data_IF_420011858328
#
_entry.id   IF_420011858328
#
_cell.length_a   1.000
_cell.length_b   1.000
_cell.length_c   1.000
_cell.angle_alpha   90.00
_cell.angle_beta   90.00
_cell.angle_gamma   90.00
#
_symmetry.space_group_name_H-M   'P 1'
#
loop_
_entity.id
_entity.type
_entity.pdbx_description
1 polymer ?
#
# COMPACT_ATOMS: atom_id res chain seq x y z
N UNK A 1 -0.77 -3.17 -19.79
CA UNK A 1 -0.61 -4.32 -19.89
C UNK A 1 0.97 -5.01 -20.25
N UNK A 2 1.43 -4.16 -21.24
CA UNK A 2 2.92 -4.51 -21.22
C UNK A 2 3.85 -4.99 -20.39
N UNK A 3 4.00 -3.82 -19.25
CA UNK A 3 4.82 -4.29 -18.60
C UNK A 3 4.10 -5.54 -17.73
N UNK A 4 3.37 -6.01 -17.24
CA UNK A 4 2.26 -7.10 -16.80
C UNK A 4 3.19 -8.65 -17.62
N UNK A 5 2.47 -8.34 -19.06
CA UNK A 5 3.11 -8.82 -19.74
C UNK A 5 5.17 -9.55 -20.14
N UNK A 6 5.74 -8.42 -20.06
CA UNK A 6 6.93 -8.88 -19.83
C UNK A 6 7.54 -9.39 -18.32
N UNK A 7 6.88 -8.94 -17.66
CA UNK A 7 7.41 -9.50 -15.58
C UNK A 7 6.81 -11.63 -15.88
N UNK A 8 5.65 -11.56 -16.31
CA UNK A 8 5.02 -13.00 -16.37
C UNK A 8 5.16 -13.75 -17.71
N UNK A 9 6.26 -13.09 -18.51
CA UNK A 9 6.54 -14.30 -19.50
C UNK A 9 7.65 -14.79 -19.27
N UNK A 10 9.12 -15.06 -18.10
CA UNK A 10 9.75 -16.26 -17.74
C UNK A 10 8.46 -17.68 -17.27
N UNK A 11 7.03 -17.31 -16.66
CA UNK A 11 6.70 -18.03 -16.21
C UNK A 11 5.95 -18.20 -16.76
N UNK A 12 5.50 -18.57 -18.41
CA UNK A 12 4.73 -19.47 -19.14
C UNK A 12 3.69 -18.66 -19.45
N UNK A 13 3.60 -17.00 -18.76
CA UNK A 13 2.55 -16.07 -18.96
C UNK A 13 1.85 -16.34 -17.45
N UNK A 14 2.01 -17.30 -16.94
CA UNK A 14 1.01 -17.30 -15.46
C UNK A 14 0.81 -15.74 -14.61
N UNK A 15 -0.76 -15.69 -14.45
CA UNK A 15 -0.82 -14.31 -14.35
C UNK A 15 -0.47 -14.08 -12.04
N UNK A 16 -0.81 -15.68 -11.46
CA UNK A 16 -0.10 -16.19 -10.03
C UNK A 16 1.24 -15.42 -9.76
N UNK A 17 2.15 -15.59 -11.58
CA UNK A 17 3.22 -15.84 -10.99
C UNK A 17 3.21 -13.26 -10.25
N UNK A 18 2.59 -13.04 -10.36
CA UNK A 18 2.61 -11.75 -9.60
C UNK A 18 1.90 -11.93 -8.33
N UNK A 19 1.57 -12.57 -7.61
CA UNK A 19 1.47 -12.74 -6.27
C UNK A 19 2.64 -13.43 -5.16
N UNK A 20 3.33 -14.07 -5.80
CA UNK A 20 4.41 -14.04 -5.10
C UNK A 20 4.56 -15.34 -3.87
N UNK A 21 3.99 -16.03 -4.34
CA UNK A 21 4.18 -17.09 -3.29
C UNK A 21 5.68 -18.25 -3.24
N UNK A 22 5.73 -18.54 -1.92
CA UNK A 22 7.20 -19.02 -1.65
C UNK A 22 6.85 -20.32 -1.22
N UNK A 23 7.41 -21.40 -1.87
CA UNK A 23 7.64 -22.66 -1.27
C UNK A 23 7.56 -23.09 0.16
N UNK A 24 8.04 -22.29 1.28
CA UNK A 24 7.75 -22.17 2.44
C UNK A 24 6.27 -22.19 2.91
N UNK A 25 5.72 -21.33 2.22
CA UNK A 25 4.44 -20.94 2.26
C UNK A 25 3.18 -22.25 2.24
N UNK A 26 3.66 -22.46 0.88
CA UNK A 26 3.02 -23.39 0.16
C UNK A 26 3.37 -24.23 1.09
N UNK A 27 4.20 -25.02 1.72
CA UNK A 27 4.30 -26.76 2.16
C UNK A 27 3.52 -26.28 3.64
N UNK A 28 3.81 -25.00 4.08
CA UNK A 28 2.84 -24.98 5.99
C UNK A 28 1.76 -25.00 5.61
N UNK A 29 0.99 -24.48 4.29
CA UNK A 29 -0.46 -24.12 3.90
C UNK A 29 -0.87 -25.31 2.74
N UNK A 30 -1.17 -26.51 2.67
CA UNK A 30 -1.10 -27.42 1.68
C UNK A 30 -2.66 -27.46 1.71
N UNK A 31 -2.99 -27.09 0.61
CA UNK A 31 -4.50 -27.41 -0.36
C UNK A 31 -5.09 -25.69 -0.30
N UNK A 32 -4.70 -25.27 0.39
CA UNK A 32 -4.62 -23.01 0.33
C UNK A 32 -4.28 -22.85 -0.85
N UNK A 33 -3.05 -23.62 -1.82
CA UNK A 33 -2.70 -22.81 -3.04
C UNK A 33 -3.88 -23.70 -4.44
N UNK A 34 -4.09 -22.92 -5.46
CA UNK A 34 -4.81 -23.95 -6.43
C UNK A 34 -3.82 -23.85 -7.79
N UNK A 35 -4.37 -25.27 -8.12
CA UNK A 35 -3.37 -25.62 -8.77
C UNK A 35 -2.79 -25.15 -9.32
N UNK A 36 -1.73 -25.70 -10.65
CA UNK A 36 -0.66 -24.54 -12.00
C UNK A 36 -0.52 -23.20 -11.51
N UNK A 37 -0.72 -22.95 -10.14
CA UNK A 37 -0.07 -21.43 -9.81
C UNK A 37 1.42 -21.90 -9.72
N UNK A 38 2.13 -20.79 -10.07
CA UNK A 38 3.72 -20.25 -9.88
C UNK A 38 3.51 -20.23 -8.41
N UNK A 39 4.84 -21.22 -7.73
CA UNK A 39 5.44 -21.20 -6.86
C UNK A 39 6.28 -20.97 -6.65
N UNK A 40 7.73 -20.07 -6.04
CA UNK A 40 8.94 -19.55 -6.30
C UNK A 40 9.64 -20.77 -4.76
N UNK A 41 10.86 -21.14 -5.06
CA UNK A 41 11.87 -21.66 -4.59
C UNK A 41 12.39 -20.92 -3.50
N UNK A 42 12.23 -19.61 -3.69
CA UNK A 42 13.29 -18.62 -2.73
C UNK A 42 12.50 -17.22 -3.09
N UNK A 43 12.13 -16.53 -2.61
CA UNK A 43 12.05 -15.58 -1.59
C UNK A 43 10.99 -14.82 -2.26
N UNK A 44 9.34 -15.10 -1.63
CA UNK A 44 7.86 -15.07 -1.87
C UNK A 44 7.79 -13.62 -1.25
N UNK A 45 6.66 -12.95 -1.96
CA UNK A 45 6.37 -11.18 -1.40
C UNK A 45 4.32 -11.33 -0.49
N UNK A 46 4.64 -10.05 -0.29
CA UNK A 46 3.26 -10.05 0.47
C UNK A 46 2.21 -10.04 -0.43
N UNK A 47 1.72 -9.96 -1.81
CA UNK A 47 0.74 -11.12 -2.66
C UNK A 47 0.34 -12.08 -2.04
N UNK A 48 1.08 -12.84 -1.80
CA UNK A 48 0.92 -14.18 -1.19
C UNK A 48 -0.79 -14.28 0.11
N UNK A 49 0.31 -13.82 1.18
CA UNK A 49 -0.82 -13.53 2.52
C UNK A 49 -1.86 -12.48 1.69
N UNK A 50 -2.50 -12.03 0.79
CA UNK A 50 -3.65 -11.55 0.56
C UNK A 50 -4.13 -12.54 -0.07
N UNK A 51 -3.85 -13.55 -0.84
CA UNK A 51 -4.49 -14.62 -1.23
C UNK A 51 -4.56 -15.85 -0.34
N UNK A 52 -3.48 -16.15 0.38
CA UNK A 52 -4.20 -16.99 1.28
C UNK A 52 -5.18 -16.77 2.27
N UNK A 53 -5.22 -15.41 2.89
CA UNK A 53 -6.05 -14.85 3.72
C UNK A 53 -7.70 -14.85 3.04
N UNK A 54 -7.39 -14.68 1.48
CA UNK A 54 -8.93 -14.81 0.66
C UNK A 54 -9.47 -16.23 0.44
N UNK A 55 -8.46 -17.09 0.54
CA UNK A 55 -8.71 -18.47 0.60
C UNK A 55 -9.43 -19.13 1.93
N UNK A 56 -8.55 -18.85 2.97
CA UNK A 56 -9.17 -19.09 4.02
C UNK A 56 -10.61 -18.43 4.34
N UNK A 57 -10.57 -17.28 4.12
CA UNK A 57 -11.92 -16.13 4.08
C UNK A 57 -13.37 -17.32 3.90
N UNK A 58 -12.86 -17.77 2.22
CA UNK A 58 -14.05 -18.30 1.88
C UNK A 58 -14.05 -19.75 1.06
N UNK A 59 -13.14 -20.49 1.15
CA UNK A 59 -12.98 -22.04 0.97
C UNK A 59 -12.00 -22.87 2.04
N UNK A 60 -12.02 -22.39 2.69
CA UNK A 60 -11.14 -23.09 3.84
C UNK A 60 -11.41 -22.49 5.20
N UNK A 61 -12.81 -23.05 5.93
CA UNK A 61 -13.75 -22.33 7.16
C UNK A 61 -13.00 -22.62 8.30
N UNK A 62 -11.62 -23.75 8.25
CA UNK A 62 -10.57 -23.89 9.58
C UNK A 62 -9.96 -22.59 10.28
N UNK A 63 -9.56 -21.91 10.12
CA UNK A 63 -8.84 -20.50 10.52
C UNK A 63 -7.47 -21.07 10.64
N UNK A 64 -7.18 -22.26 10.39
CA UNK A 64 -5.49 -23.16 10.73
C UNK A 64 -4.22 -22.12 9.72
N UNK A 65 -4.76 -21.05 9.05
CA UNK A 65 -3.54 -20.52 8.26
C UNK A 65 -2.07 -19.78 8.78
N UNK A 66 -1.31 -20.15 8.20
CA UNK A 66 -0.52 -20.04 8.89
C UNK A 66 0.77 -18.64 7.77
N UNK A 67 0.53 -17.62 8.38
CA UNK A 67 0.92 -16.47 7.41
C UNK A 67 2.33 -15.71 8.34
N UNK A 68 2.92 -14.99 7.93
CA UNK A 68 4.07 -14.44 8.55
C UNK A 68 3.34 -13.24 9.39
N UNK A 69 3.56 -12.92 11.09
CA UNK A 69 2.94 -11.70 11.74
C UNK A 69 1.41 -12.25 11.74
N UNK A 70 0.99 -13.32 11.85
CA UNK A 70 -0.67 -13.48 11.23
C UNK A 70 -1.45 -12.38 11.92
N UNK A 71 -1.90 -11.60 12.98
CA UNK A 71 -2.54 -10.40 13.37
C UNK A 71 -2.34 -9.77 12.41
N UNK A 72 -1.07 -9.10 12.26
CA UNK A 72 -0.68 -7.76 11.20
C UNK A 72 -1.40 -7.84 9.63
N UNK A 73 -1.30 -9.28 9.38
CA UNK A 73 -2.14 -9.53 7.79
C UNK A 73 -3.40 -9.59 7.89
N UNK A 74 -3.75 -9.93 9.15
CA UNK A 74 -5.45 -10.29 9.16
C UNK A 74 -6.13 -8.26 9.49
N UNK A 75 -5.39 -7.85 10.07
CA UNK A 75 -5.71 -6.58 10.08
C UNK A 75 -6.09 -5.56 8.72
N UNK A 76 -5.41 -6.34 7.69
CA UNK A 76 -5.68 -5.64 6.22
C UNK A 76 -6.35 -6.42 5.56
N UNK A 77 -7.80 -7.07 5.80
CA UNK A 77 -8.15 -7.66 5.25
C UNK A 77 -8.97 -7.21 3.47
N UNK A 78 -8.90 -6.37 3.66
CA UNK A 78 -9.96 -5.55 3.01
C UNK A 78 -9.71 -5.99 1.47
N UNK A 79 -8.14 -6.30 0.80
CA UNK A 79 -8.11 -6.56 -0.57
C UNK A 79 -8.67 -7.91 -0.59
N UNK A 80 -8.05 -9.09 0.82
CA UNK A 80 -8.40 -10.21 0.72
C UNK A 80 -10.05 -10.28 0.65
N UNK A 81 -10.97 -9.78 1.16
CA UNK A 81 -12.43 -9.77 1.58
C UNK A 81 -13.07 -9.59 0.28
N UNK A 82 -12.40 -8.62 -0.40
CA UNK A 82 -13.30 -8.24 -1.74
C UNK A 82 -13.02 -8.91 -3.05
N UNK A 83 -11.49 -9.19 -3.12
CA UNK A 83 -11.03 -10.26 -4.00
C UNK A 83 -11.32 -11.78 -4.13
N UNK A 84 -11.12 -12.05 -2.59
CA UNK A 84 -11.96 -13.30 -2.33
C UNK A 84 -13.15 -13.55 -2.23
N UNK A 85 -14.03 -12.74 -1.99
CA UNK A 85 -15.53 -13.12 -2.24
C UNK A 85 -15.76 -12.84 -3.76
N UNK A 86 -15.29 -12.41 -4.67
CA UNK A 86 -15.55 -12.14 -6.04
C UNK A 86 -14.99 -13.62 -6.71
N UNK A 87 -13.81 -13.92 -6.26
CA UNK A 87 -13.15 -15.04 -6.61
C UNK A 87 -13.84 -16.48 -6.23
N UNK A 88 -14.64 -16.48 -4.92
CA UNK A 88 -15.79 -17.54 -4.40
C UNK A 88 -16.84 -17.64 -5.30
N UNK A 89 -17.15 -16.88 -6.09
CA UNK A 89 -18.22 -16.74 -7.22
C UNK A 89 -17.82 -17.30 -8.41
N UNK A 90 -16.69 -16.59 -8.93
CA UNK A 90 -16.31 -17.17 -10.40
C UNK A 90 -15.55 -17.87 -10.55
N UNK A 91 -14.64 -18.88 -9.59
CA UNK A 91 -13.60 -19.72 -9.82
C UNK A 91 -12.19 -19.26 -8.95
N UNK A 92 -12.15 -19.64 -8.28
CA UNK A 92 -10.32 -19.15 -7.13
C UNK A 92 -9.20 -19.12 -7.87
N UNK A 93 -8.84 -20.27 -9.36
CA UNK A 93 -7.89 -19.96 -10.00
C UNK A 93 -8.33 -18.83 -10.75
N UNK A 94 -9.08 -17.69 -10.59
CA UNK A 94 -9.49 -17.05 -11.57
C UNK A 94 -8.93 -15.68 -10.57
N UNK A 95 -8.33 -15.87 -9.34
CA UNK A 95 -8.11 -15.25 -8.30
C UNK A 95 -7.21 -13.39 -8.54
N UNK A 96 -5.66 -14.22 -9.44
CA UNK A 96 -4.79 -13.46 -9.72
C UNK A 96 -5.53 -12.43 -10.45
N UNK A 97 -6.21 -12.68 -11.91
CA UNK A 97 -7.09 -11.84 -12.85
C UNK A 97 -8.30 -10.86 -11.95
N UNK A 98 -8.56 -11.40 -11.11
CA UNK A 98 -9.82 -10.96 -10.83
C UNK A 98 -9.01 -9.57 -9.83
N UNK A 99 -8.19 -10.03 -8.95
CA UNK A 99 -7.79 -8.80 -8.45
C UNK A 99 -7.10 -8.36 -9.12
N UNK A 100 -6.43 -8.12 -10.17
CA UNK A 100 -5.91 -7.15 -10.86
C UNK A 100 -6.97 -6.59 -11.87
N UNK A 101 -7.97 -6.96 -12.01
CA UNK A 101 -9.10 -6.08 -12.55
C UNK A 101 -10.33 -5.68 -11.40
N UNK A 102 -9.87 -5.94 -9.89
CA UNK A 102 -10.18 -4.51 -9.18
C UNK A 102 -9.45 -4.00 -8.99
N UNK A 103 -7.83 -3.92 -8.72
CA UNK A 103 -7.11 -2.90 -8.99
C UNK A 103 -7.10 -2.29 -9.58
N UNK A 104 -6.74 -2.18 -11.07
CA UNK A 104 -6.92 -1.61 -12.20
C UNK A 104 -8.59 -0.76 -11.94
N UNK A 105 -9.09 -1.20 -12.26
CA UNK A 105 -10.87 -0.64 -11.96
C UNK A 105 -10.88 0.71 -11.23
N UNK A 106 -10.23 -0.26 -9.78
CA UNK A 106 -10.13 0.85 -8.83
C UNK A 106 -9.20 2.40 -9.22
N UNK A 107 -8.30 1.81 -9.54
CA UNK A 107 -7.26 3.18 -10.00
C UNK A 107 -7.63 3.68 -10.70
N UNK A 108 -8.43 3.62 -11.89
CA UNK A 108 -8.65 3.86 -13.37
C UNK A 108 -9.71 5.34 -12.43
N UNK A 109 -10.74 4.39 -11.76
CA UNK A 109 -11.66 5.31 -10.86
C UNK A 109 -11.08 6.41 -10.21
N UNK A 110 -10.23 5.72 -9.10
CA UNK A 110 -9.73 7.36 -8.39
C UNK A 110 -8.27 8.25 -9.28
N UNK A 111 -8.29 7.89 -10.11
CA UNK A 111 -7.78 9.02 -11.50
C UNK A 111 -8.63 9.64 -11.83
N UNK A 112 -9.78 9.36 -12.44
CA UNK A 112 -11.21 10.30 -12.52
C UNK A 112 -11.33 10.94 -11.28
N UNK A 113 -11.18 10.48 -10.15
CA UNK A 113 -11.40 11.49 -8.66
C UNK A 113 -10.67 12.68 -8.50
N UNK A 114 -9.25 11.98 -8.49
CA UNK A 114 -8.17 12.94 -8.39
C UNK A 114 -8.02 14.31 -9.58
N UNK A 115 -8.77 13.97 -10.71
CA UNK A 115 -8.89 14.84 -12.11
C UNK A 115 -9.95 15.64 -12.05
N UNK A 116 -10.74 15.32 -11.11
CA UNK A 116 -12.31 16.40 -10.46
C UNK A 116 -11.01 17.15 -9.24
N UNK A 117 -10.48 16.45 -9.01
CA UNK A 117 -10.61 17.32 -7.47
C UNK A 117 -9.23 18.33 -7.75
N UNK A 118 -8.26 18.23 -8.52
CA UNK A 118 -7.32 19.39 -9.14
C UNK A 118 -8.30 20.26 -9.67
N UNK A 119 -7.51 21.38 -9.36
CA UNK A 119 -7.79 22.70 -9.73
C UNK A 119 -7.49 22.51 -11.54
N UNK A 120 -8.08 23.49 -11.97
CA UNK A 120 -8.46 23.36 -13.63
C UNK A 120 -6.66 23.88 -13.82
N UNK A 121 -5.76 24.97 -14.06
CA UNK A 121 -4.50 25.19 -13.85
C UNK A 121 -3.99 23.52 -13.84
N UNK A 122 -3.73 23.10 -13.22
CA UNK A 122 -3.18 21.76 -12.36
C UNK A 122 -3.48 20.48 -12.68
N UNK A 123 -4.47 20.02 -13.40
CA UNK A 123 -5.48 19.21 -13.68
C UNK A 123 -4.52 18.08 -14.82
N UNK A 124 -3.20 18.41 -14.94
CA UNK A 124 -1.90 17.92 -15.92
C UNK A 124 -1.22 16.80 -14.52
N UNK A 125 -1.03 16.98 -13.42
CA UNK A 125 -0.82 16.85 -12.11
C UNK A 125 -1.13 15.27 -12.39
N UNK A 126 -2.10 14.62 -12.46
CA UNK A 126 -2.86 13.48 -12.36
C UNK A 126 -1.87 12.49 -13.22
N UNK A 127 -1.34 13.26 -14.00
CA UNK A 127 -0.03 12.66 -14.98
C UNK A 127 1.17 11.27 -13.92
N UNK A 128 1.63 11.87 -12.95
CA UNK A 128 2.18 11.62 -11.91
C UNK A 128 1.83 10.38 -11.36
N UNK A 129 0.36 10.49 -10.77
CA UNK A 129 -0.37 9.33 -10.13
C UNK A 129 -0.62 8.26 -11.11
N UNK A 130 -0.75 8.43 -12.33
CA UNK A 130 -0.95 7.58 -13.67
C UNK A 130 0.52 6.67 -13.70
N UNK A 131 1.56 7.23 -13.78
CA UNK A 131 2.97 6.65 -14.01
C UNK A 131 3.77 7.28 -12.73
N UNK A 132 2.74 6.81 -11.21
CA UNK A 132 3.33 6.56 -10.24
C UNK A 132 4.50 5.41 -10.15
N UNK A 133 5.67 5.42 -9.89
CA UNK A 133 6.35 4.18 -9.86
C UNK A 133 5.97 3.24 -8.31
N UNK A 134 5.20 4.10 -7.29
CA UNK A 134 4.96 3.93 -6.06
C UNK A 134 3.36 2.62 -6.31
N UNK A 135 2.54 3.31 -7.03
CA UNK A 135 1.38 2.61 -7.79
C UNK A 135 1.83 1.45 -8.45
N UNK A 136 2.53 2.02 -9.22
CA UNK A 136 3.16 0.78 -10.90
C UNK A 136 3.21 -0.58 -9.96
N UNK A 137 4.32 -0.30 -8.94
CA UNK A 137 5.30 -1.30 -8.32
C UNK A 137 3.96 -2.17 -7.58
N UNK A 138 3.36 -1.97 -6.36
CA UNK A 138 2.37 -2.01 -6.16
C UNK A 138 1.32 -3.10 -6.21
N UNK A 139 1.14 -2.69 -7.86
CA UNK A 139 0.17 -3.78 -8.69
C UNK A 139 0.81 -5.08 -9.38
N UNK A 140 1.63 -4.67 -9.53
CA UNK A 140 2.73 -5.63 -9.99
C UNK A 140 3.15 -7.13 -9.32
N UNK A 141 2.67 -6.69 -7.57
CA UNK A 141 3.09 -7.42 -6.88
C UNK A 141 1.67 -7.85 -5.80
N UNK A 142 0.39 -7.68 -7.07
CA UNK A 142 -0.78 -7.62 -5.94
C UNK A 142 -1.08 -7.74 -4.46
N UNK A 143 -0.18 -6.23 -4.29
CA UNK A 143 -0.76 -5.93 -2.79
C UNK A 143 -1.60 -4.45 -2.74
N UNK A 144 -2.13 -4.72 -1.54
CA UNK A 144 -3.10 -3.76 -1.35
C UNK A 144 -2.97 -2.23 -1.49
N UNK A 145 -1.32 -1.76 -1.22
CA UNK A 145 -1.39 -0.33 -1.11
C UNK A 145 -1.92 0.39 -2.45
N UNK A 146 -1.94 0.29 -3.81
CA UNK A 146 -2.58 1.17 -4.69
C UNK A 146 -3.89 0.83 -4.97
N UNK A 147 -4.63 -0.30 -3.44
CA UNK A 147 -6.00 -0.28 -3.70
C UNK A 147 -6.47 0.73 -2.39
N UNK A 148 -5.48 0.61 -1.07
CA UNK A 148 -5.85 1.27 -0.45
C UNK A 148 -5.74 2.79 -0.49
N UNK A 149 -5.02 3.47 -1.55
CA UNK A 149 -4.61 4.51 -1.61
C UNK A 149 -5.62 5.23 -2.97
N UNK A 150 -5.98 4.57 -3.20
CA UNK A 150 -7.25 4.27 -4.68
C UNK A 150 -8.46 4.68 -4.11
N UNK A 151 -9.05 3.89 -2.82
CA UNK A 151 -10.06 4.00 -2.22
C UNK A 151 -10.09 5.38 -1.01
N UNK A 152 -8.71 5.90 -0.74
CA UNK A 152 -9.08 6.80 -0.25
C UNK A 152 -9.25 7.95 -1.09
N UNK A 153 -8.91 8.17 -2.25
CA UNK A 153 -8.72 9.25 -3.02
C UNK A 153 -10.46 9.47 -3.81
N UNK A 154 -10.77 7.99 -3.88
CA UNK A 154 -12.09 8.08 -3.75
C UNK A 154 -13.08 8.39 -2.63
N UNK A 155 -12.84 8.34 -1.74
CA UNK A 155 -13.73 8.55 -0.29
C UNK A 155 -13.43 9.82 -0.13
N UNK A 156 -12.26 10.53 -0.30
CA UNK A 156 -12.63 12.09 -0.22
C UNK A 156 -12.67 12.57 -1.56
N UNK A 157 -13.04 12.29 -2.59
CA UNK A 157 -13.93 12.76 -3.68
C UNK A 157 -15.25 12.92 -3.32
N UNK A 158 -16.15 12.03 -2.84
CA UNK A 158 -17.03 12.06 -2.29
C UNK A 158 -17.46 12.43 -1.09
N UNK A 159 -16.46 12.99 -0.32
CA UNK A 159 -16.76 13.96 0.77
C UNK A 159 -16.58 15.29 0.47
N UNK A 160 -15.49 15.42 -0.38
CA UNK A 160 -15.63 16.76 -0.86
C UNK A 160 -16.97 17.27 -1.80
N UNK A 161 -17.60 16.44 -2.39
CA UNK A 161 -18.74 16.68 -2.42
C UNK A 161 -20.00 16.31 -1.98
N UNK A 162 -19.71 16.59 -0.84
CA UNK A 162 -20.73 16.52 0.12
C UNK A 162 -22.12 15.13 0.07
N UNK A 163 -21.29 14.10 -0.48
CA UNK A 163 -21.95 12.65 -0.39
C UNK A 163 -21.37 12.01 0.12
N UNK A 164 -22.01 12.01 1.99
CA UNK A 164 -21.29 11.25 2.85
C UNK A 164 -21.46 10.01 2.54
N UNK A 165 -22.67 9.30 2.57
CA UNK A 165 -23.23 8.11 2.59
C UNK A 165 -22.22 6.95 1.67
N UNK A 166 -21.93 8.01 0.45
CA UNK A 166 -21.08 6.92 -0.52
C UNK A 166 -19.34 7.32 0.35
N UNK A 167 -19.16 8.28 0.66
CA UNK A 167 -17.66 8.54 1.58
C UNK A 167 -17.35 7.79 2.49
N UNK A 168 -18.49 7.42 3.44
CA UNK A 168 -18.56 6.27 4.43
C UNK A 168 -17.97 5.09 4.14
N UNK A 169 -19.01 4.66 3.43
CA UNK A 169 -18.59 2.91 2.24
C UNK A 169 -17.36 3.05 2.02
N UNK A 170 -16.43 3.97 1.08
CA UNK A 170 -15.42 3.77 0.87
C UNK A 170 -14.35 3.75 1.82
N UNK A 171 -14.50 4.48 2.74
CA UNK A 171 -13.65 4.92 4.07
C UNK A 171 -13.48 3.87 4.64
N UNK A 172 -14.63 2.76 5.09
CA UNK A 172 -15.00 1.90 5.63
C UNK A 172 -13.93 0.72 5.04
N UNK A 173 -14.09 0.87 3.80
CA UNK A 173 -13.01 -0.14 2.84
C UNK A 173 -11.91 0.09 3.03
N UNK A 174 -11.46 1.36 3.53
CA UNK A 174 -10.07 1.96 3.08
C UNK A 174 -9.38 1.43 4.63
N UNK A 175 -10.25 1.68 5.61
CA UNK A 175 -9.57 1.66 6.88
C UNK A 175 -9.51 0.14 6.60
N UNK A 176 -10.31 -0.74 6.44
CA UNK A 176 -10.18 -2.45 6.22
C UNK A 176 -8.69 -2.66 5.52
N UNK A 177 -8.90 -1.98 4.35
CA UNK A 177 -7.47 -2.44 3.48
C UNK A 177 -6.06 -2.13 4.27
N UNK A 178 -5.94 -0.80 5.08
CA UNK A 178 -4.76 -0.04 5.79
C UNK A 178 -5.35 0.40 6.79
N UNK A 179 -4.93 -0.11 8.29
CA UNK A 179 -4.57 0.57 9.49
C UNK A 179 -5.09 2.54 9.36
N UNK A 180 -3.77 2.37 8.80
CA UNK A 180 -3.31 3.83 8.20
C UNK A 180 -4.76 4.94 8.03
N UNK A 181 -5.69 3.90 6.74
CA UNK A 181 -6.51 4.88 6.79
C UNK A 181 -7.43 5.81 7.87
N UNK A 182 -7.71 4.92 9.06
CA UNK A 182 -8.00 5.92 10.19
C UNK A 182 -7.31 7.45 10.49
N UNK A 183 -6.09 7.36 9.75
CA UNK A 183 -5.35 9.15 9.85
C UNK A 183 -6.66 9.91 8.81
N UNK A 184 -7.00 9.66 8.26
CA UNK A 184 -8.17 10.56 6.99
C UNK A 184 -9.31 10.89 7.95
N UNK A 185 -9.62 9.72 8.70
CA UNK A 185 -10.90 9.72 9.57
C UNK A 185 -10.42 10.91 10.84
N UNK A 186 -9.79 11.16 11.31
CA UNK A 186 -9.10 11.73 12.04
C UNK A 186 -9.31 13.45 12.34
N UNK A 187 -8.77 13.85 11.22
CA UNK A 187 -9.14 15.23 11.22
C UNK A 187 -10.84 15.90 10.58
N UNK A 188 -11.21 14.64 10.02
CA UNK A 188 -12.61 14.99 9.81
C UNK A 188 -13.58 15.01 10.95
N UNK A 189 -13.37 13.89 11.64
CA UNK A 189 -14.31 13.84 13.15
C UNK A 189 -13.67 15.41 13.70
N UNK A 190 -12.31 15.31 14.19
CA UNK A 190 -12.54 16.63 14.67
C UNK A 190 -12.60 17.87 14.54
N UNK A 191 -12.82 18.27 13.26
CA UNK A 191 -13.16 19.13 12.43
C UNK A 191 -14.64 19.51 12.27
N UNK A 192 -15.88 17.97 12.17
CA UNK A 192 -16.85 18.09 12.45
C UNK A 192 -16.81 18.39 13.69
N UNK A 193 -16.29 17.46 14.94
CA UNK A 193 -16.85 18.08 16.22
C UNK A 193 -16.59 19.77 16.75
N UNK A 194 -15.94 20.34 16.02
CA UNK A 194 -15.34 21.97 16.27
C UNK A 194 -16.32 22.52 15.71
N UNK A 195 -17.07 21.98 14.53
CA UNK A 195 -18.28 22.77 14.11
C UNK A 195 -19.64 22.00 14.36
N UNK A 196 -19.62 21.30 15.04
CA UNK A 196 -21.08 20.28 15.99
C UNK A 196 -21.82 19.78 15.00
N UNK A 197 -21.21 19.33 14.15
CA UNK A 197 -21.67 18.25 12.83
C UNK A 197 -22.06 16.97 13.52
N UNK A 198 -22.96 16.41 14.33
CA UNK A 198 -22.88 15.19 15.21
C UNK A 198 -22.90 14.07 13.92
N UNK A 199 -24.08 14.52 12.97
CA UNK A 199 -24.24 13.36 11.83
C UNK A 199 -22.90 12.95 11.26
N UNK A 200 -22.10 14.52 11.11
CA UNK A 200 -20.49 13.61 10.02
C UNK A 200 -19.74 12.81 11.43
N UNK A 201 -19.65 13.69 12.70
CA UNK A 201 -18.95 12.88 13.29
C UNK A 201 -19.44 11.36 13.84
N UNK A 202 -20.24 11.29 14.12
CA UNK A 202 -21.26 9.58 14.09
C UNK A 202 -20.58 8.76 12.87
N UNK A 203 -21.08 9.45 11.94
CA UNK A 203 -20.68 8.54 10.82
C UNK A 203 -19.12 7.94 10.25
N UNK A 204 -18.46 9.39 10.51
CA UNK A 204 -16.65 8.93 10.23
C UNK A 204 -16.05 8.30 10.96
N UNK A 205 -16.46 8.61 12.84
CA UNK A 205 -16.43 7.41 13.50
C UNK A 205 -16.69 6.18 13.65
N UNK A 206 -17.69 5.58 13.33
CA UNK A 206 -17.64 4.63 13.07
C UNK A 206 -17.23 3.59 12.27
N UNK A 207 -16.33 3.58 10.81
CA UNK A 207 -14.91 2.98 10.40
C UNK A 207 -14.00 2.25 11.62
N UNK A 208 -13.56 3.48 11.93
CA UNK A 208 -12.66 3.02 13.23
C UNK A 208 -13.19 2.31 13.93
N UNK A 209 -14.32 2.85 14.93
CA UNK A 209 -14.87 2.03 16.11
C UNK A 209 -14.83 0.55 15.50
N UNK A 210 -15.53 0.27 14.66
CA UNK A 210 -16.06 -1.04 13.63
C UNK A 210 -14.85 -1.76 13.32
N UNK A 211 -13.70 -1.22 13.27
CA UNK A 211 -12.24 -1.80 12.94
C UNK A 211 -11.62 -1.82 14.05
N UNK A 212 -11.74 -1.11 15.38
CA UNK A 212 -11.31 -1.73 16.55
C UNK A 212 -12.26 -2.51 17.42
N UNK A 213 -13.19 -2.80 17.15
CA UNK A 213 -14.17 -4.17 17.23
C UNK A 213 -13.95 -5.56 16.62
N UNK A 214 -13.48 -5.33 14.92
CA UNK A 214 -12.86 -5.85 14.35
C UNK A 214 -11.16 -6.74 15.42
N UNK A 215 -10.58 -6.03 15.85
CA UNK A 215 -9.52 -6.26 16.29
C UNK A 215 -9.72 -6.92 17.15
N UNK A 216 -10.00 -6.22 18.02
CA UNK A 216 -10.77 -7.50 19.34
C UNK A 216 -11.53 -8.53 19.41
N UNK A 217 -12.07 -8.75 18.26
CA UNK A 217 -12.80 -9.91 18.09
C UNK A 217 -11.39 -10.95 17.53
N UNK A 218 -10.50 -10.43 16.55
CA UNK A 218 -9.80 -11.34 15.85
C UNK A 218 -8.28 -11.50 17.02
N UNK A 219 -8.20 -10.38 17.84
CA UNK A 219 -7.45 -11.28 19.44
C UNK A 219 -8.02 -12.28 20.05
N UNK A 220 -9.62 -11.60 20.30
CA UNK A 220 -9.78 -13.65 21.29
C UNK A 220 -10.04 -14.75 20.31
N UNK A 221 -10.40 -14.69 19.25
CA UNK A 221 -10.46 -15.79 18.43
C UNK A 221 -9.21 -16.09 17.89
N UNK A 222 -8.06 -15.94 18.56
CA UNK A 222 -6.65 -16.25 18.09
C UNK A 222 -6.59 -17.45 17.26
N UNK A 223 -6.15 -17.55 16.54
CA UNK A 223 -6.05 -19.58 15.87
C UNK A 223 -4.33 -19.60 17.07
N UNK A 224 -4.19 -21.08 17.00
CA UNK A 224 -3.07 -21.91 17.70
C UNK A 224 -1.82 -21.33 17.65
N UNK A 225 -1.48 -20.79 16.48
CA UNK A 225 -0.15 -20.22 15.70
C UNK A 225 -0.41 -18.62 15.86
N UNK A 226 0.53 -18.20 16.09
CA UNK A 226 0.90 -17.07 16.29
C UNK A 226 1.14 -16.45 14.37
N UNK A 227 1.92 -17.63 13.83
CA UNK A 227 2.23 -16.76 12.34
C UNK A 227 4.01 -17.65 12.51
N UNK A 228 5.01 -17.49 11.65
CA UNK A 228 5.81 -17.35 11.64
C UNK A 228 6.38 -15.80 11.57
N UNK A 229 7.03 -15.44 13.01
CA UNK A 229 7.82 -13.95 12.43
C UNK A 229 9.55 -14.48 11.94
N UNK A 230 9.70 -14.30 10.69
CA UNK A 230 10.89 -14.71 10.57
C UNK A 230 12.10 -13.47 10.46
N UNK A 231 10.98 -12.48 10.39
CA UNK A 231 12.09 -10.91 10.17
C UNK A 231 12.37 -10.65 11.73
N UNK A 232 11.58 -11.52 12.90
CA UNK A 232 11.60 -10.89 14.53
C UNK A 232 12.08 -9.14 14.43
N UNK A 233 10.81 -8.43 14.30
CA UNK A 233 10.82 -7.07 14.11
C UNK A 233 11.37 -6.35 15.84
N UNK A 234 12.99 -6.59 15.94
CA UNK A 234 13.44 -6.00 17.20
C UNK A 234 13.84 -4.82 17.03
N UNK A 235 13.70 -3.93 16.00
CA UNK A 235 14.64 -2.65 15.38
C UNK A 235 13.34 -1.54 15.47
N UNK A 236 12.05 -1.56 15.65
CA UNK A 236 11.03 -0.30 15.49
C UNK A 236 11.34 0.67 16.57
N UNK A 237 12.47 0.24 17.57
CA UNK A 237 12.75 1.46 18.86
C UNK A 237 13.81 2.13 18.82
N UNK A 238 14.65 2.22 17.46
CA UNK A 238 15.19 3.11 16.67
C UNK A 238 15.12 4.73 16.80
N UNK A 239 15.88 5.34 17.03
CA UNK A 239 15.67 7.18 16.62
C UNK A 239 15.37 7.13 15.06
N UNK A 240 14.36 7.79 14.43
CA UNK A 240 14.29 8.53 13.02
C UNK A 240 15.21 8.18 12.08
N UNK A 241 15.01 7.77 10.86
CA UNK A 241 15.78 7.64 9.73
C UNK A 241 16.85 6.27 10.72
N UNK A 242 16.95 5.73 11.54
CA UNK A 242 18.23 5.09 11.68
C UNK A 242 18.04 3.98 10.74
N UNK A 243 17.26 3.22 10.69
CA UNK A 243 17.11 2.15 9.22
C UNK A 243 17.76 2.78 8.08
N UNK A 244 17.70 3.85 8.03
CA UNK A 244 18.13 4.15 6.07
C UNK A 244 19.68 4.31 6.94
N UNK A 245 20.14 5.15 7.66
CA UNK A 245 21.93 4.71 7.81
C UNK A 245 22.28 3.38 8.45
N UNK A 246 21.52 2.23 8.96
CA UNK A 246 21.85 1.15 9.18
C UNK A 246 21.85 0.31 8.15
N UNK A 247 20.95 0.73 7.01
CA UNK A 247 21.06 0.03 5.92
C UNK A 247 22.17 0.01 4.67
N UNK A 248 22.79 1.00 4.92
CA UNK A 248 24.52 0.74 3.97
C UNK A 248 25.55 -0.23 5.07
N UNK A 249 25.05 -0.61 6.10
CA UNK A 249 26.37 -1.21 6.69
C UNK A 249 26.18 -3.03 6.53
N UNK A 250 26.51 -3.46 5.87
CA UNK A 250 26.33 -4.90 6.22
C UNK A 250 27.62 -5.70 7.07
N UNK A 251 27.61 -6.59 8.11
CA UNK A 251 28.69 -7.02 9.10
C UNK A 251 29.83 -5.57 9.86
N UNK A 252 28.61 -4.63 10.08
CA UNK A 252 29.17 -3.65 10.55
C UNK A 252 30.87 -2.79 9.62
N UNK A 253 30.66 -2.94 8.51
CA UNK A 253 31.07 -2.13 7.14
C UNK A 253 30.26 -1.26 6.18
N UNK A 254 30.56 -0.38 6.50
CA UNK A 254 30.20 0.51 5.77
C UNK A 254 30.18 0.47 4.53
N UNK A 255 29.40 -0.09 3.51
CA UNK A 255 29.46 -0.29 2.02
C UNK A 255 28.33 0.28 1.17
N UNK A 256 29.16 1.35 0.00
CA UNK A 256 27.85 1.73 -0.90
C UNK A 256 28.11 1.25 -2.35
N UNK A 257 26.91 1.24 -2.69
CA UNK A 257 26.92 0.09 -3.95
C UNK A 257 26.15 1.10 -4.91
N UNK A 258 26.14 1.17 -5.62
CA UNK A 258 25.21 1.83 -6.90
C UNK A 258 23.69 1.33 -7.07
N UNK A 259 23.36 0.43 -6.69
CA UNK A 259 22.00 -0.35 -6.78
C UNK A 259 21.60 0.36 -5.23
N UNK A 260 22.41 1.21 -4.44
CA UNK A 260 21.88 1.86 -3.60
C UNK A 260 21.22 3.19 -3.57
N UNK A 261 21.34 3.76 -5.12
CA UNK A 261 20.86 4.97 -5.45
C UNK A 261 19.56 5.34 -4.87
N UNK A 262 18.51 4.30 -5.60
CA UNK A 262 17.19 4.63 -5.38
C UNK A 262 16.90 4.89 -3.58
N UNK A 263 17.68 4.81 -2.72
CA UNK A 263 17.20 4.63 -1.02
C UNK A 263 17.80 6.73 -1.03
N UNK A 264 18.42 6.94 -1.73
CA UNK A 264 18.96 7.96 -2.14
C UNK A 264 17.54 9.31 -1.93
N UNK A 265 17.49 8.72 -3.51
CA UNK A 265 15.83 9.40 -3.97
C UNK A 265 15.19 9.23 -3.25
N UNK A 266 14.34 8.34 -2.29
CA UNK A 266 13.22 8.20 -1.56
C UNK A 266 13.65 9.22 0.01
N UNK A 267 15.06 9.14 0.21
CA UNK A 267 15.39 10.34 1.19
C UNK A 267 15.38 11.71 1.08
N UNK A 268 15.71 11.87 -0.22
CA UNK A 268 15.16 13.51 -0.86
C UNK A 268 14.07 13.30 -1.21
N UNK A 269 13.23 12.16 -1.34
CA UNK A 269 11.72 12.69 -1.61
C UNK A 269 10.95 12.97 0.27
N UNK A 270 11.49 12.17 0.94
CA UNK A 270 11.07 12.43 2.40
C UNK A 270 11.44 13.87 2.62
N UNK A 271 12.49 14.23 2.21
CA UNK A 271 12.99 15.23 3.55
C UNK A 271 11.88 16.65 2.56
N UNK A 272 12.10 16.51 1.19
CA UNK A 272 11.07 16.84 0.35
C UNK A 272 9.77 17.59 0.85
N UNK A 273 9.11 16.13 1.30
CA UNK A 273 7.78 16.52 2.02
C UNK A 273 7.57 16.77 2.90
N UNK A 274 8.80 16.55 3.91
CA UNK A 274 8.84 17.10 5.21
C UNK A 274 8.76 18.75 5.11
N UNK A 275 9.54 19.52 4.20
CA UNK A 275 9.65 20.78 3.61
C UNK A 275 8.39 21.37 3.06
N UNK A 276 7.78 20.99 2.44
CA UNK A 276 6.61 20.96 2.26
C UNK A 276 5.09 21.21 3.12
N UNK A 277 5.36 20.19 4.05
CA UNK A 277 4.57 19.69 4.77
C UNK A 277 4.54 20.83 6.16
N UNK A 278 5.76 21.41 6.66
CA UNK A 278 5.87 22.48 7.47
C UNK A 278 5.31 23.39 7.03
N UNK A 279 5.89 23.94 5.36
CA UNK A 279 5.52 25.30 4.64
C UNK A 279 3.78 25.28 4.78
N UNK A 280 3.13 23.94 4.38
CA UNK A 280 1.95 24.11 4.22
C UNK A 280 0.89 24.39 5.79
N UNK A 281 1.65 24.13 6.75
CA UNK A 281 1.02 23.98 8.62
C UNK A 281 1.58 25.44 8.50
N UNK A 282 2.32 26.22 8.18
CA UNK A 282 2.22 27.61 8.21
C UNK A 282 1.91 28.94 7.64
N UNK A 283 1.07 28.18 6.55
CA UNK A 283 0.34 28.79 5.56
C UNK A 283 -0.88 28.53 5.81
N UNK A 284 -1.21 27.69 5.93
CA UNK A 284 -3.25 27.40 5.80
C UNK A 284 -3.70 25.64 6.42
N UNK A 285 -2.52 25.91 7.67
CA UNK A 285 -3.02 24.94 8.81
C UNK A 285 -4.82 24.62 8.56
N UNK A 286 -5.39 25.19 8.73
CA UNK A 286 -7.35 24.99 8.75
C UNK A 286 -7.66 24.08 7.60
N UNK A 287 -7.18 24.33 6.73
CA UNK A 287 -7.65 24.23 4.87
C UNK A 287 -7.18 22.83 4.53
N UNK A 288 -5.60 22.31 4.84
CA UNK A 288 -5.18 21.23 4.50
C UNK A 288 -4.92 20.41 5.44
N UNK A 289 -5.34 20.20 6.85
CA UNK A 289 -5.50 19.73 8.00
C UNK A 289 -5.71 18.25 7.44
N UNK A 290 -6.74 17.99 6.56
CA UNK A 290 -7.61 16.75 6.26
C UNK A 290 -6.29 15.65 5.04
N UNK A 291 -5.55 16.54 4.61
CA UNK A 291 -4.49 16.26 3.57
C UNK A 291 -2.96 15.93 4.39
N UNK A 292 -2.92 16.76 5.25
CA UNK A 292 -1.67 16.85 5.89
C UNK A 292 -1.52 15.82 6.95
N UNK A 293 -2.50 15.01 7.85
CA UNK A 293 -2.41 14.13 8.60
C UNK A 293 -1.89 12.80 8.04
N UNK A 294 -3.03 12.60 7.16
CA UNK A 294 -2.61 11.43 6.86
C UNK A 294 -1.08 10.90 5.57
N UNK A 295 -0.74 12.34 5.45
CA UNK A 295 1.00 12.42 4.51
C UNK A 295 1.78 12.39 5.91
N UNK A 296 1.31 13.35 6.47
CA UNK A 296 2.67 13.30 7.97
C UNK A 296 2.42 11.94 8.75
N UNK A 297 1.22 11.06 8.81
CA UNK A 297 1.43 9.78 9.80
C UNK A 297 2.19 8.95 8.33
N UNK A 298 1.99 9.15 7.11
CA UNK A 298 2.88 8.38 6.48
C UNK A 298 4.29 8.47 6.78
N UNK A 299 4.91 9.65 6.40
CA UNK A 299 6.07 10.12 6.80
C UNK A 299 6.50 9.49 7.65
N UNK A 300 5.94 9.62 9.12
CA UNK A 300 6.62 9.23 10.46
C UNK A 300 6.45 7.89 10.01
N UNK A 301 6.05 6.51 9.54
CA UNK A 301 6.21 5.45 9.25
C UNK A 301 7.19 5.21 8.44
N UNK A 302 7.39 5.74 7.67
CA UNK A 302 9.31 5.72 6.80
C UNK A 302 9.86 6.15 7.83
N UNK A 303 9.82 7.22 8.57
CA UNK A 303 10.89 7.63 9.44
C UNK A 303 11.59 6.37 10.41
N UNK A 304 10.49 5.66 10.71
CA UNK A 304 10.49 4.95 12.36
C UNK A 304 10.99 3.11 11.50
N UNK A 305 10.96 3.39 9.81
CA UNK A 305 10.96 1.96 9.42
C UNK A 305 12.36 1.18 9.33
N UNK A 306 12.65 0.38 9.49
CA UNK A 306 13.34 -0.75 9.76
C UNK A 306 14.54 -0.75 8.79
N UNK A 307 15.67 -1.10 8.58
CA UNK A 307 16.84 -1.45 7.31
C UNK A 307 16.27 -1.97 6.55
N UNK A 308 15.73 -3.43 6.73
CA UNK A 308 15.03 -4.32 5.72
C UNK A 308 14.13 -3.57 4.92
N UNK A 309 13.33 -2.44 4.95
CA UNK A 309 12.63 -1.72 4.74
C UNK A 309 13.43 -0.51 3.43
N UNK A 310 14.05 -0.08 3.89
CA UNK A 310 15.22 0.59 3.52
C UNK A 310 16.43 -0.35 2.44
N UNK A 311 16.69 -1.45 2.36
CA UNK A 311 17.12 -2.28 1.69
C UNK A 311 16.35 -2.50 0.45
N UNK A 312 14.85 -2.59 0.12
CA UNK A 312 14.36 -3.14 -0.50
C UNK A 312 13.66 -1.63 -1.28
N UNK A 313 14.09 -1.74 -2.54
CA UNK A 313 13.15 -1.14 -3.50
C UNK A 313 11.32 -1.01 -3.23
N UNK A 314 11.01 -2.66 -3.35
CA UNK A 314 9.78 -2.87 -3.28
C UNK A 314 8.95 -1.94 -2.28
N UNK A 315 9.90 -2.31 -1.12
CA UNK A 315 8.74 -1.95 0.13
C UNK A 315 8.78 -0.82 0.28
N UNK A 316 10.64 0.01 0.43
CA UNK A 316 10.44 1.51 0.37
C UNK A 316 9.15 2.28 -0.57
N UNK A 317 9.57 1.88 -2.12
CA UNK A 317 8.08 2.35 -2.78
C UNK A 317 7.26 2.44 -2.45
N UNK A 318 6.14 1.38 -1.58
CA UNK A 318 5.25 1.09 -1.19
C UNK A 318 4.51 2.00 -0.14
N UNK A 319 5.46 2.38 0.56
CA UNK A 319 5.38 3.66 1.81
C UNK A 319 5.19 5.37 1.38
N UNK A 320 5.33 5.34 -0.10
CA UNK A 320 5.24 6.75 -0.51
C UNK A 320 4.07 6.75 -1.66
N UNK A 321 3.32 5.72 -1.33
CA UNK A 321 1.98 5.63 -2.57
C UNK A 321 0.68 6.20 -2.16
N UNK A 322 0.43 6.74 -0.70
CA UNK A 322 -0.14 7.86 -0.51
C UNK A 322 0.15 8.94 -0.57
N UNK A 323 1.66 9.30 -0.45
CA UNK A 323 1.86 10.51 -0.30
C UNK A 323 1.58 11.50 -1.88
N UNK A 324 2.41 10.33 -2.50
CA UNK A 324 2.28 11.42 -3.75
C UNK A 324 0.93 11.90 -4.30
N UNK A 325 -0.24 10.97 -4.70
CA UNK A 325 -1.42 11.99 -4.86
C UNK A 325 -2.31 12.66 -3.96
N UNK A 326 -2.13 12.99 -2.57
CA UNK A 326 -2.45 13.74 -1.46
C UNK A 326 -1.76 14.93 -1.63
N UNK A 327 -0.04 14.86 -1.99
CA UNK A 327 0.17 15.89 -2.05
C UNK A 327 0.75 16.80 -3.16
N UNK A 328 0.03 16.23 -4.52
CA UNK A 328 -1.00 16.99 -5.44
C UNK A 328 -1.85 17.97 -5.15
N UNK A 329 -3.06 17.50 -3.64
CA UNK A 329 -3.99 18.40 -3.73
C UNK A 329 -3.72 19.58 -2.57
N UNK A 330 -2.57 19.47 -2.08
CA UNK A 330 -2.11 20.77 -1.31
C UNK A 330 -2.07 22.34 -2.11
N UNK A 331 -2.90 23.22 -0.70
CA UNK A 331 -3.27 24.77 -1.18
C UNK A 331 -1.27 25.44 -2.12
N UNK A 332 -1.42 25.90 -3.23
CA UNK A 332 -0.49 26.57 -3.50
C UNK A 332 1.00 25.80 -3.49
N UNK A 333 0.67 24.21 -3.67
CA UNK A 333 2.02 23.41 -3.57
C UNK A 333 3.02 23.62 -5.00
N UNK A 334 2.57 24.03 -6.13
CA UNK A 334 3.13 24.08 -7.54
C UNK A 334 3.77 24.85 -7.34
N UNK A 335 3.94 26.11 -6.70
CA UNK A 335 5.10 27.21 -6.77
C UNK A 335 6.47 26.67 -5.43
N UNK A 336 5.92 25.47 -5.21
CA UNK A 336 7.31 25.35 -3.79
C UNK A 336 8.16 24.27 -4.99
N UNK A 337 10.05 24.83 -4.47
CA UNK A 337 10.80 24.46 -5.30
C UNK A 337 10.60 22.80 -5.07
N UNK A 338 10.48 22.17 -3.17
CA UNK A 338 10.61 20.83 -2.99
C UNK A 338 9.44 20.44 -3.46
N UNK A 339 8.25 20.68 -4.01
CA UNK A 339 7.64 19.94 -4.33
C UNK A 339 7.67 19.86 -5.66
N UNK A 340 8.39 20.80 -6.34
CA UNK A 340 9.59 19.89 -7.94
C UNK A 340 10.25 19.18 -7.73
N UNK A 341 10.73 19.53 -7.01
CA UNK A 341 12.12 18.08 -6.68
C UNK A 341 11.29 16.63 -6.28
N UNK A 342 10.48 16.61 -5.25
CA UNK A 342 10.02 15.43 -4.58
C UNK A 342 8.97 15.00 -6.57
N UNK A 343 8.48 15.49 -7.46
CA UNK A 343 8.08 15.44 -8.34
C UNK A 343 8.86 14.91 -9.68
N UNK A 344 10.48 15.85 -9.24
CA UNK A 344 11.64 15.37 -10.10
C UNK A 344 12.05 13.60 -9.36
N UNK A 345 11.75 13.27 -8.28
CA UNK A 345 12.41 12.25 -7.83
C UNK A 345 11.62 11.21 -8.09
N UNK A 346 10.67 11.16 -8.03
CA UNK A 346 9.43 10.62 -8.66
C UNK A 346 9.08 9.73 -10.05
N UNK A 347 9.51 10.71 -10.59
CA UNK A 347 10.32 10.52 -12.05
C UNK A 347 10.93 9.49 -12.40
N UNK A 348 12.56 10.24 -11.47
CA UNK A 348 13.79 9.15 -11.97
C UNK A 348 13.45 8.07 -10.81
N UNK A 349 12.46 7.77 -10.20
CA UNK A 349 12.16 6.44 -9.50
C UNK A 349 11.59 5.79 -10.82
N UNK A 350 10.48 6.32 -11.35
CA UNK A 350 9.81 5.70 -12.60
C UNK A 350 10.66 4.90 -13.22
N UNK A 351 11.68 6.14 -14.29
CA UNK A 351 12.52 4.84 -15.22
C UNK A 351 13.15 4.35 -14.14
N UNK A 352 14.00 4.60 -12.94
CA UNK A 352 14.64 3.47 -12.66
C UNK A 352 13.84 2.13 -12.20
N UNK A 353 12.61 1.78 -12.04
CA UNK A 353 11.37 0.46 -11.66
C UNK A 353 11.12 0.43 -12.96
N UNK A 354 11.20 1.04 -14.36
CA UNK A 354 11.27 0.36 -15.66
C UNK A 354 12.69 -0.18 -15.72
N UNK A 355 13.52 0.11 -15.72
CA UNK A 355 15.25 -0.29 -15.96
C UNK A 355 15.12 -1.59 -14.88
N UNK A 356 15.00 -1.60 -13.82
CA UNK A 356 15.00 -2.32 -13.04
C UNK A 356 13.96 -3.55 -14.01
N UNK A 357 12.78 -3.37 -13.98
CA UNK A 357 11.70 -5.01 -14.49
C UNK A 357 12.06 -5.06 -15.62
N UNK A 358 12.95 -4.46 -16.59
CA UNK A 358 13.54 -4.92 -18.20
C UNK A 358 14.85 -5.18 -18.02
N UNK A 359 15.77 -5.20 -17.42
CA UNK A 359 16.67 -5.66 -17.23
C UNK A 359 17.80 -6.02 -16.35
N UNK A 360 17.21 -5.37 -14.68
CA UNK A 360 18.00 -6.32 -13.66
C UNK A 360 17.22 -7.30 -12.97
N UNK A 361 15.82 -7.13 -12.72
CA UNK A 361 15.69 -8.65 -12.01
C UNK A 361 16.11 -9.41 -12.48
N UNK A 362 15.89 -10.25 -11.93
CA UNK A 362 16.11 -11.79 -12.11
C UNK A 362 15.37 -12.43 -12.50
N UNK A 363 14.98 -13.97 -13.09
CA UNK A 363 14.33 -14.78 -13.02
C UNK A 363 14.70 -15.76 -12.34
N UNK A 364 13.65 -15.83 -10.90
CA UNK A 364 13.76 -16.71 -9.86
C UNK A 364 13.32 -18.08 -10.61
N UNK A 365 13.39 -19.44 -9.95
CA UNK A 365 13.32 -20.65 -9.96
C UNK A 365 12.06 -20.74 -9.46
N UNK A 366 11.31 -21.62 -10.17
CA UNK A 366 9.65 -21.90 -9.58
C UNK A 366 9.15 -23.27 -10.22
N UNK A 367 8.24 -23.91 -9.48
CA UNK A 367 7.80 -24.71 -9.82
C UNK A 367 6.18 -24.09 -9.73
N UNK A 368 4.96 -25.04 -10.36
CA UNK A 368 3.30 -25.36 -10.82
C UNK A 368 2.84 -25.68 -9.37
N UNK A 369 2.13 -25.15 -8.51
CA UNK A 369 1.65 -26.01 -7.33
C UNK A 369 0.74 -27.28 -8.27
N UNK A 370 0.33 -28.42 -7.42
CA UNK A 370 -0.12 -29.57 -7.41
C UNK A 370 -1.42 -29.51 -7.58
#
# INVERSE_FOLDING_TARGET
MGIIQFKISPYNHSLSALIGIWEGFYEINPNLVDPNFVVYKSGGYDGQFFYLLAKDLFNDSDWNLIVDSFYFRYHRIGLSLISGLVSHLLGSEHYPLITLTILFSTFLFSVYCLYQLLPEKSKWLVLFYIFSPYSLNSNLLLVADSFFVSLAIISYYFYTKKNLTTSFLFFLITVFTRELGVLFLAPIVLGALYHKQWKEVFLFSLPGILFLGFLYVGWKNSPNHLGTNPLGFKDMIDIPLFGFVKSFFDHNQFQFKLKEFPKLLFLVSFLSMIMISIASIRNSFQKDLNILVPILGSLFVIAIAEEGYWRSFDNLSRMFTLILPFSLLLEGVTKKLSFKIFLGTSITLFFFLLVRIFFITPTKEYFLAL
#
